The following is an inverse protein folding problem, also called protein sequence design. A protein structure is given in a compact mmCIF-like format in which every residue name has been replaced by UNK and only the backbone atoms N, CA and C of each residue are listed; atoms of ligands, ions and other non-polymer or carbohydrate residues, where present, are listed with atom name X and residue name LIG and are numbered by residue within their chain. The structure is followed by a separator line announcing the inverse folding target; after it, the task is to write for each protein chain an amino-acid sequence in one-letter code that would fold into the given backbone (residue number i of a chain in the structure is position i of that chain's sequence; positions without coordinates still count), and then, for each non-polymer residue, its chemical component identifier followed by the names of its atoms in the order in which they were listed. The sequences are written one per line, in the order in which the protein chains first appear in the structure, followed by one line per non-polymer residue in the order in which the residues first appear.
data_IF_374668354205
#
_entry.id   IF_374668354205
#
_cell.length_a   1.000
_cell.length_b   1.000
_cell.length_c   1.000
_cell.angle_alpha   90.00
_cell.angle_beta   90.00
_cell.angle_gamma   90.00
#
_symmetry.space_group_name_H-M   'P 1'
#
loop_
_entity.id
_entity.type
_entity.pdbx_description
1 polymer ?
#
# COMPACT_ATOMS: atom_id res chain seq x y z
N UNK A 1 8.77 3.87 -0.89
CA UNK A 1 9.26 3.22 0.22
C UNK A 1 8.34 2.15 0.50
N UNK A 2 7.88 1.25 0.82
CA UNK A 2 7.15 -0.08 1.56
C UNK A 2 7.99 -0.23 2.46
N UNK A 3 6.82 -0.94 3.65
CA UNK A 3 7.36 -1.82 4.59
C UNK A 3 6.06 -2.80 4.89
N UNK A 4 6.91 -4.11 5.17
CA UNK A 4 6.32 -5.47 5.38
C UNK A 4 6.49 -5.40 6.92
N UNK A 5 5.06 -5.80 7.05
CA UNK A 5 5.70 -6.39 8.69
C UNK A 5 4.70 -8.21 9.25
N UNK A 6 5.68 -9.50 9.47
CA UNK A 6 5.09 -10.47 9.51
C UNK A 6 4.46 -10.77 10.91
N UNK A 7 3.53 -11.38 11.12
CA UNK A 7 2.99 -11.65 12.63
C UNK A 7 3.83 -12.46 13.34
N UNK A 8 4.70 -13.33 13.22
CA UNK A 8 5.08 -13.96 14.37
C UNK A 8 6.14 -13.11 15.04
N UNK A 9 5.87 -13.16 16.44
CA UNK A 9 7.38 -12.77 17.35
C UNK A 9 7.82 -14.30 18.22
N UNK A 10 8.69 -14.26 17.98
CA UNK A 10 9.48 -15.13 18.55
C UNK A 10 10.99 -14.22 18.79
N UNK A 11 11.56 -14.22 20.22
CA UNK A 11 12.22 -13.66 21.21
C UNK A 11 14.04 -14.40 20.64
N UNK A 12 14.24 -13.19 20.60
CA UNK A 12 16.21 -13.38 20.12
C UNK A 12 17.00 -13.95 19.62
N UNK A 13 17.64 -13.02 18.75
CA UNK A 13 18.72 -12.96 17.86
C UNK A 13 18.53 -13.54 15.98
N UNK A 14 19.67 -13.01 15.54
CA UNK A 14 20.33 -11.88 14.90
C UNK A 14 19.21 -11.00 13.26
N UNK A 15 18.71 -10.13 13.18
CA UNK A 15 18.49 -9.20 12.23
C UNK A 15 17.59 -10.29 10.76
N UNK A 16 15.88 -10.43 11.81
CA UNK A 16 14.84 -10.38 10.70
C UNK A 16 14.08 -9.03 10.07
N UNK A 17 15.47 -8.48 9.87
CA UNK A 17 14.70 -7.46 9.11
C UNK A 17 16.15 -7.19 7.38
N UNK A 18 15.31 -6.79 6.42
CA UNK A 18 16.08 -6.91 5.41
C UNK A 18 15.73 -5.97 4.43
N UNK A 19 16.60 -5.27 3.32
CA UNK A 19 15.93 -4.46 2.15
C UNK A 19 15.55 -5.04 1.19
N UNK A 20 14.59 -5.47 0.17
CA UNK A 20 14.71 -5.26 -1.20
C UNK A 20 14.24 -4.00 -2.01
N UNK A 21 14.86 -4.53 -3.18
CA UNK A 21 14.14 -3.36 -4.34
C UNK A 21 13.37 -3.49 -5.23
N UNK A 22 12.30 -3.65 -5.52
CA UNK A 22 11.30 -4.23 -6.37
C UNK A 22 11.47 -3.61 -7.58
N UNK A 23 11.37 -3.64 -8.92
CA UNK A 23 11.36 -2.97 -10.19
C UNK A 23 9.69 -3.10 -10.29
N UNK A 24 9.08 -2.45 -10.75
CA UNK A 24 8.13 -2.06 -11.28
C UNK A 24 7.56 -0.86 -12.32
N UNK A 25 8.00 -1.58 -13.61
CA UNK A 25 7.78 -0.28 -14.47
C UNK A 25 8.84 0.59 -14.60
N UNK A 26 8.75 2.00 -14.61
CA UNK A 26 9.81 3.01 -14.56
C UNK A 26 10.05 3.29 -12.87
N UNK A 27 9.52 2.29 -11.89
CA UNK A 27 9.85 2.74 -10.44
C UNK A 27 10.58 1.66 -10.09
N UNK A 28 11.40 1.95 -8.74
CA UNK A 28 11.91 0.95 -7.81
C UNK A 28 11.20 1.35 -6.80
N UNK A 29 10.84 0.53 -6.04
CA UNK A 29 9.92 0.22 -5.19
C UNK A 29 11.26 -0.30 -4.00
N UNK A 30 11.64 0.89 -3.15
CA UNK A 30 12.86 0.11 -1.88
C UNK A 30 11.85 -0.41 -0.63
N UNK A 31 11.84 -1.65 -0.23
CA UNK A 31 10.81 -2.42 0.33
C UNK A 31 11.80 -2.40 1.78
N UNK A 32 11.09 -2.24 2.78
CA UNK A 32 11.96 -3.02 4.09
C UNK A 32 11.19 -4.33 4.68
N UNK A 33 11.56 -5.31 4.77
CA UNK A 33 10.47 -6.50 5.15
C UNK A 33 10.96 -6.48 6.83
N UNK A 34 10.35 -6.67 7.78
CA UNK A 34 10.55 -7.04 8.81
C UNK A 34 9.47 -7.71 10.22
N UNK A 35 9.97 -8.20 10.89
CA UNK A 35 9.40 -9.08 11.98
C UNK A 35 8.72 -8.35 13.31
N UNK A 36 9.70 -6.78 13.38
CA UNK A 36 10.14 -6.32 14.29
C UNK A 36 8.92 -5.03 14.33
N UNK A 37 7.98 -4.93 15.00
CA UNK A 37 7.52 -3.89 15.54
C UNK A 37 7.98 -2.23 15.68
N UNK A 38 9.14 -2.58 16.53
CA UNK A 38 9.72 -1.72 16.48
C UNK A 38 10.50 -1.11 15.23
N UNK A 39 11.19 -1.64 14.28
CA UNK A 39 11.61 -1.14 12.72
C UNK A 39 10.53 -0.78 11.98
N UNK A 40 8.71 -1.21 12.04
CA UNK A 40 7.42 -0.25 12.09
C UNK A 40 7.74 1.09 12.53
N UNK A 41 7.59 0.79 13.81
CA UNK A 41 7.32 2.29 14.76
C UNK A 41 8.35 3.08 14.29
N UNK A 42 10.09 3.10 14.30
CA UNK A 42 11.02 3.84 14.01
C UNK A 42 10.97 4.34 12.29
N UNK A 43 10.01 3.31 11.33
CA UNK A 43 9.59 3.73 10.06
C UNK A 43 8.76 5.05 10.10
N UNK A 44 7.61 4.65 10.75
CA UNK A 44 6.57 5.60 10.96
C UNK A 44 7.18 6.73 11.35
N UNK A 45 7.37 6.71 12.44
CA UNK A 45 7.98 7.86 13.23
C UNK A 45 8.92 8.40 11.90
N UNK A 46 10.48 8.11 11.59
CA UNK A 46 10.85 8.86 10.52
C UNK A 46 9.99 9.44 9.39
N UNK A 47 9.21 8.44 8.76
CA UNK A 47 8.04 8.77 8.06
C UNK A 47 7.20 10.02 8.29
N UNK A 48 6.45 10.45 9.73
CA UNK A 48 6.15 11.42 10.11
C UNK A 48 6.93 12.71 10.27
N UNK A 49 8.61 12.34 10.55
CA UNK A 49 9.55 13.45 10.62
C UNK A 49 9.60 14.09 9.06
N UNK A 50 9.85 13.36 8.18
CA UNK A 50 10.65 13.85 7.14
C UNK A 50 9.21 14.63 6.22
N UNK A 51 7.70 14.03 6.67
CA UNK A 51 6.58 14.59 6.02
C UNK A 51 6.06 15.51 7.35
N UNK A 52 6.63 16.03 8.53
CA UNK A 52 6.21 16.91 9.15
C UNK A 52 5.78 18.50 8.86
N UNK A 53 6.18 18.60 7.52
CA UNK A 53 4.87 20.04 7.48
C UNK A 53 3.98 19.77 6.40
N UNK A 54 3.63 18.51 6.20
CA UNK A 54 3.05 17.84 5.06
C UNK A 54 2.10 16.98 5.79
N UNK A 55 1.88 16.49 6.93
CA UNK A 55 1.77 15.51 7.86
C UNK A 55 -0.03 15.07 7.64
N UNK A 56 -0.85 16.00 7.81
CA UNK A 56 -2.04 16.40 6.74
C UNK A 56 -2.21 16.34 5.49
N UNK A 57 -1.44 16.30 4.35
CA UNK A 57 -1.44 15.75 3.08
C UNK A 57 -0.97 14.39 2.73
N UNK A 58 -0.39 13.66 4.11
CA UNK A 58 0.52 12.38 3.62
C UNK A 58 -0.28 11.33 3.73
N UNK A 59 -0.57 10.72 2.05
CA UNK A 59 -1.09 9.42 1.60
C UNK A 59 -0.05 7.79 2.15
N UNK A 60 -0.40 6.91 2.53
CA UNK A 60 0.28 6.01 2.52
C UNK A 60 -0.86 4.89 2.48
N UNK A 61 -0.55 3.66 1.01
CA UNK A 61 -0.74 3.04 0.24
C UNK A 61 -0.89 1.88 1.81
N UNK A 62 -2.01 1.44 2.11
CA UNK A 62 -2.12 0.28 2.62
C UNK A 62 -3.03 -1.01 2.16
N UNK A 63 -2.25 -2.22 2.37
CA UNK A 63 -3.25 -3.70 2.39
C UNK A 63 -2.43 -4.98 3.34
N UNK A 64 -3.35 -5.60 3.57
CA UNK A 64 -2.71 -6.91 4.54
C UNK A 64 -2.82 -8.19 3.83
N UNK A 65 -2.18 -9.08 4.25
CA UNK A 65 -2.45 -10.37 3.33
C UNK A 65 -2.73 -11.46 4.98
N UNK A 66 -3.43 -12.33 4.61
CA UNK A 66 -4.32 -13.45 6.13
C UNK A 66 -3.56 -14.56 5.57
N UNK A 67 -3.62 -15.71 6.47
CA UNK A 67 -3.35 -17.14 6.42
C UNK A 67 -4.78 -17.88 5.76
N UNK A 68 -4.56 -18.07 4.73
CA UNK A 68 -5.54 -19.30 4.12
C UNK A 68 -5.78 -20.21 5.18
N UNK A 69 -7.17 -20.52 5.36
CA UNK A 69 -7.44 -21.45 6.76
C UNK A 69 -7.28 -22.96 6.19
N UNK A 70 -6.82 -23.64 7.19
CA UNK A 70 -6.55 -24.90 7.09
C UNK A 70 -7.47 -26.16 6.88
N UNK A 71 -8.68 -25.59 7.57
CA UNK A 71 -10.14 -26.52 7.20
C UNK A 71 -11.36 -24.87 7.71
N UNK A 72 -12.40 -25.57 6.97
CA UNK A 72 -13.68 -24.38 7.19
C UNK A 72 -13.96 -24.28 8.60
N UNK A 73 -12.84 -23.25 9.20
CA UNK A 73 -13.10 -22.65 10.97
C UNK A 73 -14.00 -21.73 10.81
N UNK A 74 -14.68 -21.36 11.59
CA UNK A 74 -15.63 -20.29 12.54
C UNK A 74 -14.87 -18.82 12.55
N UNK A 75 -13.94 -19.24 12.23
CA UNK A 75 -12.44 -18.14 13.10
C UNK A 75 -12.33 -17.46 11.77
N UNK A 76 -12.19 -16.03 11.49
CA UNK A 76 -11.46 -15.43 10.65
C UNK A 76 -10.31 -15.73 10.64
N UNK A 77 -9.50 -15.72 8.98
CA UNK A 77 -7.84 -15.70 9.07
C UNK A 77 -7.69 -14.52 10.09
N UNK A 78 -6.50 -15.04 10.54
CA UNK A 78 -5.22 -14.42 11.15
C UNK A 78 -4.70 -13.60 9.92
N UNK A 79 -4.80 -11.89 10.62
CA UNK A 79 -3.71 -10.92 9.68
C UNK A 79 -2.06 -11.89 9.56
N UNK A 80 -1.34 -11.85 8.46
CA UNK A 80 -0.03 -12.35 8.31
C UNK A 80 1.09 -11.30 7.85
N UNK A 81 0.13 -10.62 7.43
CA UNK A 81 1.19 -9.20 6.62
C UNK A 81 0.50 -8.54 6.61
N UNK A 82 1.16 -7.02 7.18
CA UNK A 82 0.54 -5.25 6.94
C UNK A 82 1.70 -5.15 5.75
N UNK A 83 1.45 -4.33 4.80
CA UNK A 83 2.21 -3.75 3.94
C UNK A 83 1.47 -2.23 4.11
N UNK A 84 2.62 -1.60 4.11
CA UNK A 84 1.96 0.06 4.19
C UNK A 84 3.31 1.00 3.40
N UNK A 85 2.86 1.78 1.82
CA UNK A 85 3.59 2.39 1.23
C UNK A 85 3.59 3.84 1.24
N UNK A 86 4.76 4.53 1.20
CA UNK A 86 4.52 6.08 1.33
C UNK A 86 5.37 6.07 -0.32
N UNK A 87 5.10 7.64 -1.30
CA UNK A 87 5.72 7.72 -2.13
C UNK A 87 6.67 9.30 -1.90
N UNK A 88 8.15 9.07 -2.54
CA UNK A 88 8.97 10.19 -2.86
C UNK A 88 8.04 11.09 -3.15
N UNK A 89 7.47 12.12 -2.87
CA UNK A 89 6.78 13.37 -3.79
C UNK A 89 8.31 14.02 -4.37
N UNK A 90 8.60 14.10 -5.32
CA UNK A 90 9.59 15.08 -6.13
C UNK A 90 9.20 15.20 -7.51
N UNK A 91 8.70 16.46 -7.47
CA UNK A 91 7.85 16.70 -8.78
C UNK A 91 6.45 17.38 -8.66
N UNK A 92 5.43 16.34 -8.42
CA UNK A 92 3.95 16.61 -8.63
C UNK A 92 3.40 17.45 -6.96
N UNK A 93 4.37 17.45 -5.91
CA UNK A 93 3.87 17.87 -4.33
C UNK A 93 4.10 19.59 -5.02
N UNK A 94 4.71 19.97 -5.95
CA UNK A 94 4.39 21.65 -5.71
C UNK A 94 3.15 21.85 -6.44
N UNK A 95 2.37 21.13 -7.06
CA UNK A 95 1.02 21.82 -8.06
C UNK A 95 0.07 21.77 -7.24
N UNK A 96 -0.07 20.35 -6.63
CA UNK A 96 -0.73 20.10 -5.40
C UNK A 96 -1.05 21.10 -3.73
N UNK A 97 0.54 21.81 -3.69
CA UNK A 97 0.46 22.49 -2.43
C UNK A 97 -0.29 23.98 -2.91
N UNK A 98 -0.08 24.37 -4.03
CA UNK A 98 -0.92 25.64 -5.00
C UNK A 98 -1.82 25.63 -4.89
N UNK A 99 -2.81 24.73 -4.97
CA UNK A 99 -4.16 24.37 -5.15
C UNK A 99 -5.06 24.17 -4.29
N UNK A 100 -4.69 23.15 -3.14
CA UNK A 100 -5.98 22.52 -2.79
C UNK A 100 -5.41 22.20 -0.66
N UNK A 101 -5.35 22.94 -0.16
CA UNK A 101 -4.89 22.85 1.54
C UNK A 101 -5.72 21.83 2.29
N UNK A 102 -5.77 20.49 2.09
CA UNK A 102 -6.47 19.81 2.95
C UNK A 102 -5.65 18.38 3.86
N UNK A 103 -6.11 18.09 5.00
CA UNK A 103 -5.51 17.50 6.26
C UNK A 103 -5.89 15.92 6.26
N UNK A 104 -5.18 15.04 7.17
CA UNK A 104 -5.59 13.58 6.92
C UNK A 104 -5.33 13.20 8.89
N UNK A 105 -6.55 12.37 8.82
CA UNK A 105 -7.01 11.80 9.85
C UNK A 105 -7.60 10.03 9.66
N UNK A 106 -8.39 10.40 8.33
CA UNK A 106 -8.97 9.08 8.00
C UNK A 106 -8.96 8.25 7.00
N UNK A 107 -9.15 6.61 6.95
CA UNK A 107 -8.23 5.94 6.05
C UNK A 107 -9.62 5.73 4.77
N UNK A 108 -9.45 6.04 3.36
CA UNK A 108 -10.10 6.16 2.48
C UNK A 108 -9.94 4.62 1.40
N UNK A 109 -11.25 4.56 1.42
CA UNK A 109 -11.13 2.90 0.73
C UNK A 109 -10.90 3.49 -0.93
N UNK A 110 -10.20 2.86 -1.63
CA UNK A 110 -10.60 3.38 -3.12
C UNK A 110 -11.64 2.66 -4.24
N UNK A 111 -12.39 1.50 -3.62
CA UNK A 111 -13.64 1.61 -4.53
C UNK A 111 -14.25 2.63 -4.23
N UNK A 112 -14.86 3.26 -2.86
CA UNK A 112 -15.40 4.22 -2.45
C UNK A 112 -15.33 5.94 -3.38
N UNK A 113 -14.11 5.77 -3.16
CA UNK A 113 -13.18 7.02 -4.16
C UNK A 113 -13.27 6.69 -5.45
N UNK A 114 -12.94 5.87 -6.45
CA UNK A 114 -13.53 5.55 -8.00
C UNK A 114 -14.74 5.58 -7.80
N UNK A 115 -15.30 4.74 -7.28
CA UNK A 115 -17.02 5.18 -7.67
C UNK A 115 -17.55 6.51 -7.79
N UNK A 116 -17.16 7.33 -6.26
CA UNK A 116 -17.26 8.86 -6.57
C UNK A 116 -16.54 9.77 -7.67
N UNK A 117 -15.39 9.40 -8.43
CA UNK A 117 -14.48 10.00 -9.25
C UNK A 117 -14.97 9.73 -10.36
N UNK A 118 -15.17 7.96 -10.46
CA UNK A 118 -15.33 7.61 -12.08
C UNK A 118 -17.09 7.62 -12.48
N UNK A 119 -18.19 7.81 -11.34
CA UNK A 119 -19.34 7.86 -11.62
C UNK A 119 -19.86 6.88 -12.13
N UNK A 120 -19.13 5.51 -12.09
CA UNK A 120 -19.66 4.48 -12.98
C UNK A 120 -19.88 3.28 -11.65
N UNK A 121 -20.89 2.58 -11.44
CA UNK A 121 -21.39 1.99 -10.44
C UNK A 121 -19.83 0.25 -10.35
N UNK A 122 -19.65 0.21 -11.29
CA UNK A 122 -18.57 -0.93 -11.36
C UNK A 122 -17.46 -0.91 -10.83
N UNK A 123 -16.62 0.50 -11.01
CA UNK A 123 -15.58 1.01 -9.75
C UNK A 123 -15.58 0.65 -8.85
N UNK A 124 -17.34 0.46 -8.07
CA UNK A 124 -17.38 0.16 -6.72
C UNK A 124 -17.18 -0.81 -6.53
N UNK A 125 -16.67 -1.94 -7.35
CA UNK A 125 -16.67 -3.16 -6.79
C UNK A 125 -15.40 -4.33 -7.54
N UNK A 126 -14.41 -3.35 -8.40
CA UNK A 126 -13.95 -3.63 -9.34
C UNK A 126 -12.02 -4.17 -8.28
N UNK A 127 -11.61 -5.25 -8.53
CA UNK A 127 -10.43 -5.35 -7.52
C UNK A 127 -9.41 -4.99 -7.79
N UNK A 128 -8.15 -4.75 -7.63
CA UNK A 128 -7.11 -3.89 -7.55
C UNK A 128 -6.44 -4.12 -8.46
N UNK A 129 -6.38 -4.74 -8.95
CA UNK A 129 -5.33 -5.04 -10.69
C UNK A 129 -6.05 -4.74 -11.60
N UNK A 130 -7.91 -4.72 -11.74
CA UNK A 130 -8.31 -4.33 -12.17
C UNK A 130 -8.74 -2.75 -12.44
N UNK A 131 -8.88 -2.40 -11.12
CA UNK A 131 -8.53 -1.00 -11.23
C UNK A 131 -7.46 -0.13 -11.45
N UNK A 132 -5.71 -0.80 -11.15
CA UNK A 132 -4.62 -0.59 -11.44
C UNK A 132 -4.76 -0.58 -13.48
N UNK A 133 -5.26 -1.17 -13.93
CA UNK A 133 -5.37 -1.12 -15.17
C UNK A 133 -6.17 0.03 -15.90
N UNK A 134 -7.23 0.05 -14.65
CA UNK A 134 -7.99 1.18 -16.01
C UNK A 134 -7.63 2.19 -15.17
N UNK A 135 -7.10 3.04 -14.43
CA UNK A 135 -7.06 3.93 -13.55
C UNK A 135 -5.37 4.26 -14.39
N UNK A 136 -4.62 3.69 -14.53
CA UNK A 136 -3.23 4.04 -14.24
C UNK A 136 -2.51 3.15 -15.36
N UNK A 137 -3.12 2.66 -16.55
CA UNK A 137 -2.73 1.83 -17.26
C UNK A 137 -1.67 0.80 -17.27
N UNK A 138 -1.34 0.40 -15.52
CA UNK A 138 -0.08 -0.82 -15.09
C UNK A 138 -0.77 -2.10 -15.02
N UNK A 139 -0.52 -3.02 -15.58
CA UNK A 139 -0.43 -4.41 -15.41
C UNK A 139 -0.13 -5.25 -14.29
N UNK A 140 -0.86 -5.82 -13.19
CA UNK A 140 -0.16 -6.32 -12.28
C UNK A 140 -0.34 -7.82 -12.42
N UNK A 141 0.98 -8.67 -12.40
CA UNK A 141 0.66 -10.13 -11.77
C UNK A 141 -0.11 -10.34 -10.26
N UNK A 142 -0.65 -11.19 -10.95
CA UNK A 142 -1.24 -11.94 -9.57
C UNK A 142 -1.25 -13.26 -9.73
N UNK A 143 -0.21 -14.49 -9.57
CA UNK A 143 0.03 -15.24 -9.77
C UNK A 143 -0.92 -16.09 -8.42
N UNK A 144 -1.38 -17.20 -8.73
CA UNK A 144 -2.54 -17.75 -7.91
C UNK A 144 -1.56 -18.53 -6.80
N UNK A 145 -0.89 -18.80 -7.06
CA UNK A 145 0.56 -19.45 -6.19
C UNK A 145 1.05 -18.83 -5.32
N UNK A 146 1.23 -17.38 -5.36
CA UNK A 146 1.72 -16.29 -4.29
C UNK A 146 0.67 -15.74 -3.84
N UNK A 147 -0.53 -15.66 -4.26
CA UNK A 147 -1.94 -15.24 -3.38
C UNK A 147 -2.40 -15.80 -2.35
N UNK A 148 -2.50 -17.35 -3.01
CA UNK A 148 -2.97 -18.29 -1.93
C UNK A 148 -1.42 -19.44 -1.42
N UNK A 149 -0.29 -18.24 -0.95
CA UNK A 149 0.75 -18.82 -0.87
C UNK A 149 0.62 -19.05 0.91
N UNK A 150 1.47 -19.64 1.58
CA UNK A 150 1.85 -19.15 2.94
C UNK A 150 2.45 -18.28 3.40
N UNK A 151 1.66 -16.86 3.38
CA UNK A 151 1.91 -15.78 3.72
C UNK A 151 2.17 -15.20 5.26
N UNK A 152 1.85 -16.45 6.24
CA UNK A 152 2.59 -16.48 7.71
C UNK A 152 3.75 -17.63 7.67
N UNK A 153 4.22 -17.78 6.22
CA UNK A 153 5.55 -18.89 7.05
C UNK A 153 6.65 -17.49 7.41
N UNK A 154 7.76 -18.62 8.14
CA UNK A 154 9.18 -17.60 9.14
C UNK A 154 9.77 -16.83 7.75
N UNK A 155 10.01 -16.56 6.43
CA UNK A 155 10.51 -16.51 5.90
C UNK A 155 9.67 -15.94 4.68
N UNK A 156 9.34 -14.41 4.12
CA UNK A 156 8.63 -14.04 2.70
C UNK A 156 9.92 -14.96 1.95
N UNK A 157 9.46 -15.27 0.77
CA UNK A 157 9.72 -15.44 -0.76
C UNK A 157 9.92 -14.64 -1.54
N UNK A 158 11.01 -14.11 -2.48
CA UNK A 158 11.24 -12.95 -3.14
C UNK A 158 9.74 -12.71 -3.62
N UNK A 159 9.26 -13.55 -4.63
CA UNK A 159 7.56 -13.55 -5.59
C UNK A 159 6.73 -13.45 -4.22
N UNK A 160 6.49 -13.13 -3.22
CA UNK A 160 5.57 -12.64 -2.02
C UNK A 160 6.32 -11.57 -1.92
N UNK A 161 7.61 -11.15 -1.25
CA UNK A 161 7.59 -9.70 -1.00
C UNK A 161 7.80 -8.74 -2.33
N UNK A 162 8.10 -8.96 -3.74
CA UNK A 162 7.20 -8.67 -4.62
C UNK A 162 6.10 -8.06 -5.08
N UNK A 163 4.96 -9.26 -4.85
CA UNK A 163 4.02 -8.90 -4.82
C UNK A 163 3.04 -7.97 -3.92
N UNK A 164 3.86 -8.09 -2.63
CA UNK A 164 3.09 -7.23 -1.42
C UNK A 164 3.99 -5.77 -1.58
N UNK A 165 5.24 -5.89 -2.21
CA UNK A 165 5.53 -4.41 -2.39
C UNK A 165 5.04 -3.60 -3.48
N UNK A 166 4.36 -4.66 -4.46
CA UNK A 166 3.91 -3.64 -5.88
C UNK A 166 2.11 -3.49 -5.07
N UNK A 167 1.33 -4.60 -4.60
CA UNK A 167 0.05 -3.66 -3.95
C UNK A 167 0.05 -2.76 -3.50
N UNK A 168 1.19 -2.76 -2.47
CA UNK A 168 0.97 -1.45 -1.45
C UNK A 168 1.15 -0.48 -2.29
N UNK A 169 2.04 -0.48 -3.16
CA UNK A 169 2.73 0.84 -4.42
C UNK A 169 1.32 0.87 -4.84
N UNK A 170 1.01 0.39 -5.51
CA UNK A 170 -0.39 0.39 -6.50
C UNK A 170 -1.26 0.80 -6.12
N UNK A 171 -1.64 0.59 -4.44
CA UNK A 171 -2.75 1.31 -3.54
C UNK A 171 -1.90 2.73 -3.48
N UNK A 172 -1.02 3.12 -2.90
CA UNK A 172 -0.34 4.28 -3.32
C UNK A 172 -1.04 5.05 -4.54
N UNK A 173 -0.86 4.83 -5.13
CA UNK A 173 -0.42 5.63 -6.47
C UNK A 173 -1.97 5.99 -7.07
N UNK A 174 -3.19 4.66 -6.74
CA UNK A 174 -4.00 4.93 -7.04
C UNK A 174 -4.63 6.10 -6.40
N UNK A 175 -4.45 5.99 -4.84
CA UNK A 175 -5.28 7.11 -4.21
C UNK A 175 -4.76 8.50 -4.42
N UNK A 176 -3.26 8.54 -5.25
CA UNK A 176 -2.74 9.88 -5.52
C UNK A 176 -3.55 10.15 -6.79
N UNK A 177 -3.66 9.50 -8.17
CA UNK A 177 -4.22 9.67 -9.71
C UNK A 177 -5.88 10.08 -9.37
N UNK A 178 -6.74 9.15 -8.00
CA UNK A 178 -8.16 9.63 -7.82
C UNK A 178 -8.71 10.82 -7.16
N UNK A 179 -7.52 10.86 -6.15
CA UNK A 179 -7.24 12.27 -5.36
C UNK A 179 -7.58 13.60 -6.33
N UNK A 180 -6.18 13.59 -7.37
CA UNK A 180 -6.04 14.37 -8.38
C UNK A 180 -6.94 14.10 -9.32
N UNK A 181 -7.47 13.79 -9.74
CA UNK A 181 -8.66 13.65 -10.71
C UNK A 181 -10.12 14.25 -10.07
N UNK A 182 -10.33 13.40 -8.77
CA UNK A 182 -11.73 14.43 -7.79
C UNK A 182 -11.10 15.77 -7.74
N UNK A 183 -9.96 16.75 -7.25
CA UNK A 183 -9.79 18.02 -7.62
C UNK A 183 -9.50 18.64 -8.51
N UNK A 184 -9.23 18.24 -9.91
CA UNK A 184 -9.57 18.86 -11.42
C UNK A 184 -10.83 19.04 -11.21
N UNK A 185 -12.07 18.10 -11.16
CA UNK A 185 -13.53 18.27 -11.39
C UNK A 185 -14.07 19.65 -9.96
N UNK A 186 -13.52 19.25 -8.85
CA UNK A 186 -14.03 20.57 -7.88
C UNK A 186 -13.42 22.09 -8.32
N UNK A 187 -13.12 22.52 -9.16
CA UNK A 187 -12.01 23.71 -8.99
C UNK A 187 -12.98 24.67 -10.22
N UNK A 188 -14.66 24.43 -10.17
CA UNK A 188 -15.33 24.88 -11.56
C UNK A 188 -16.21 25.35 -11.11
N UNK A 189 -16.75 26.15 -10.06
CA UNK A 189 -17.64 26.46 -9.02
C UNK A 189 -16.99 27.86 -8.44
#
# INVERSE_FOLDING_TARGET
MATLLSSHQDITYPTHTFFSTVPFYDFKIEATVTKKASEVDKWIFQTIQIHRRRLHKLLIGLDIEWRAPHYPTVQLPSTALLQLCVGRVHGDALKLNKDYGLYVANTVDLNKLALVVKEVEEYGRIGLKRMAYEVLGKVMKKPFDVTMSEWDADELCVEQVEYAAIDAFVSFELGISLFSELFSRGGGV
#
